data_IF_292864723554
#
_entry.id   IF_292864723554
#
_cell.length_a   1.000
_cell.length_b   1.000
_cell.length_c   1.000
_cell.angle_alpha   90.00
_cell.angle_beta   90.00
_cell.angle_gamma   90.00
#
_symmetry.space_group_name_H-M   'P 1'
#
loop_
_entity.id
_entity.type
_entity.pdbx_description
1 polymer ?
#
# COMPACT_ATOMS: atom_id res chain seq x y z
N UNK A 1 -50.48 -13.07 12.34
CA UNK A 1 -50.61 -12.58 11.23
C UNK A 1 -51.06 -11.57 11.28
N UNK A 2 -50.02 -10.31 11.63
CA UNK A 2 -49.49 -8.87 11.67
C UNK A 2 -50.88 -8.04 11.08
N UNK A 3 -51.50 -7.32 11.82
CA UNK A 3 -52.79 -6.20 11.01
C UNK A 3 -52.04 -5.58 10.21
N UNK A 4 -52.66 -5.64 8.60
CA UNK A 4 -51.46 -4.33 8.28
C UNK A 4 -52.15 -3.38 8.02
N UNK A 5 -52.95 -2.48 9.06
CA UNK A 5 -52.88 -1.50 9.65
C UNK A 5 -52.29 -0.90 10.42
N UNK A 6 -51.29 -1.49 11.37
CA UNK A 6 -50.15 -1.51 12.21
C UNK A 6 -49.33 -0.33 11.41
N UNK A 7 -48.76 0.74 12.31
CA UNK A 7 -47.96 1.98 11.64
C UNK A 7 -46.56 1.87 11.43
N UNK A 8 -46.23 0.43 12.29
CA UNK A 8 -44.95 0.11 11.52
C UNK A 8 -45.27 -0.50 10.32
N UNK A 9 -45.99 -1.13 9.76
CA UNK A 9 -46.31 -1.73 8.42
C UNK A 9 -46.56 -0.79 7.10
N UNK A 10 -45.87 0.93 7.24
CA UNK A 10 -45.87 1.89 6.75
C UNK A 10 -44.46 2.73 6.78
N UNK A 11 -43.25 1.95 7.39
CA UNK A 11 -42.41 2.83 7.23
C UNK A 11 -41.84 1.94 5.89
N UNK A 12 -40.93 3.17 5.41
CA UNK A 12 -40.23 2.84 3.79
C UNK A 12 -39.20 1.92 4.23
N UNK A 13 -39.06 0.77 3.34
CA UNK A 13 -37.70 -0.09 3.53
C UNK A 13 -36.89 1.11 3.58
N UNK A 14 -35.95 0.65 4.50
CA UNK A 14 -34.87 1.71 4.72
C UNK A 14 -33.63 1.30 3.19
N UNK A 15 -33.33 2.73 2.97
CA UNK A 15 -32.69 2.75 1.58
C UNK A 15 -31.52 1.88 1.45
N UNK A 16 -31.32 1.19 0.20
CA UNK A 16 -30.84 0.00 0.02
C UNK A 16 -29.15 0.64 0.39
N UNK A 17 -28.17 0.46 1.45
CA UNK A 17 -27.04 0.80 2.15
C UNK A 17 -25.81 -0.41 1.44
N UNK A 18 -26.11 -0.85 0.32
CA UNK A 18 -25.11 -1.51 -0.35
C UNK A 18 -24.00 -1.11 -1.05
N UNK A 19 -23.91 0.15 -1.18
CA UNK A 19 -22.69 1.09 -1.82
C UNK A 19 -21.96 1.90 -0.51
N UNK A 20 -22.70 1.44 0.32
CA UNK A 20 -21.73 2.05 1.08
C UNK A 20 -20.37 1.65 1.56
N UNK A 21 -19.30 2.65 2.02
CA UNK A 21 -18.07 1.98 1.81
C UNK A 21 -17.72 2.04 3.45
N UNK A 22 -17.15 2.02 4.36
CA UNK A 22 -17.25 2.14 5.53
C UNK A 22 -15.48 1.62 6.24
N UNK A 23 -14.64 2.30 6.72
CA UNK A 23 -13.71 1.68 7.31
C UNK A 23 -13.82 2.33 9.19
N UNK A 24 -13.60 1.20 9.92
CA UNK A 24 -13.45 1.15 11.21
C UNK A 24 -11.89 0.86 11.80
N UNK A 25 -11.90 1.81 12.83
CA UNK A 25 -10.26 1.64 13.25
C UNK A 25 -10.15 0.24 14.19
N UNK A 26 -11.31 -0.68 14.76
CA UNK A 26 -11.00 -1.69 15.80
C UNK A 26 -12.19 -2.71 15.61
N UNK A 27 -12.38 -3.68 15.81
CA UNK A 27 -13.57 -4.30 16.43
C UNK A 27 -14.38 -3.85 17.29
N UNK A 28 -15.29 -4.61 17.88
CA UNK A 28 -16.86 -4.48 18.22
C UNK A 28 -15.92 -4.06 20.15
N UNK A 29 -15.45 -5.05 20.07
CA UNK A 29 -14.94 -5.86 21.20
C UNK A 29 -13.21 -5.03 21.88
N UNK A 30 -12.77 -4.65 21.07
CA UNK A 30 -10.89 -3.73 21.05
C UNK A 30 -11.48 -2.36 21.19
N UNK A 31 -9.80 -1.79 21.85
CA UNK A 31 -9.79 -0.87 22.43
C UNK A 31 -8.45 -0.53 21.50
N UNK A 32 -8.24 0.91 21.32
CA UNK A 32 -7.34 1.97 20.72
C UNK A 32 -6.05 1.59 21.47
N UNK A 33 -4.75 1.83 20.85
CA UNK A 33 -3.68 1.73 21.63
C UNK A 33 -3.68 2.63 22.52
N UNK A 34 -3.29 3.08 23.62
CA UNK A 34 -2.88 3.99 24.69
C UNK A 34 -1.32 4.20 24.66
N UNK A 35 -0.68 4.12 23.66
CA UNK A 35 0.71 4.02 23.64
C UNK A 35 1.78 5.57 23.83
N UNK A 36 1.94 6.50 24.28
CA UNK A 36 2.21 7.42 24.36
C UNK A 36 3.25 8.26 23.03
N UNK A 37 3.97 7.14 22.18
CA UNK A 37 4.99 7.19 21.51
C UNK A 37 4.08 7.18 20.09
N UNK A 38 2.72 6.93 20.09
CA UNK A 38 1.84 7.02 18.94
C UNK A 38 0.80 8.09 19.37
N UNK A 39 0.07 8.47 17.98
CA UNK A 39 -0.68 9.49 18.01
C UNK A 39 -2.11 8.68 18.86
N UNK A 40 -2.74 9.54 19.21
CA UNK A 40 -3.95 9.19 19.84
C UNK A 40 -5.08 8.54 18.64
N UNK A 41 -5.12 9.33 17.37
CA UNK A 41 -5.22 9.18 16.48
C UNK A 41 -4.88 8.25 15.05
N UNK A 42 -4.56 7.36 15.56
CA UNK A 42 -3.49 6.22 14.93
C UNK A 42 -4.40 5.44 13.86
N UNK A 43 -5.43 5.27 13.57
CA UNK A 43 -6.18 5.14 12.41
C UNK A 43 -6.64 5.86 11.37
N UNK A 44 -6.95 6.90 11.73
CA UNK A 44 -7.13 8.68 10.84
C UNK A 44 -5.50 9.30 10.41
N UNK A 45 -4.52 8.93 11.20
CA UNK A 45 -3.09 9.31 10.89
C UNK A 45 -2.58 8.16 9.50
N UNK A 46 -2.74 6.89 9.62
CA UNK A 46 -2.74 5.95 8.79
C UNK A 46 -3.71 6.00 7.41
N UNK A 47 -4.93 6.38 7.52
CA UNK A 47 -5.35 7.28 6.34
C UNK A 47 -4.52 8.41 5.45
N UNK A 48 -4.64 9.35 6.77
CA UNK A 48 -4.13 10.55 6.07
C UNK A 48 -2.83 11.23 5.97
N UNK A 49 -2.00 10.13 6.42
CA UNK A 49 -0.45 10.80 6.30
C UNK A 49 0.35 9.25 6.45
N UNK A 50 0.09 8.45 5.70
CA UNK A 50 0.59 7.06 5.54
C UNK A 50 2.29 6.71 5.83
N UNK A 51 3.09 7.65 5.11
CA UNK A 51 4.94 7.57 5.19
C UNK A 51 5.06 8.09 6.59
N UNK A 52 4.10 9.69 7.05
CA UNK A 52 4.75 10.17 8.45
C UNK A 52 4.94 8.74 9.37
N UNK A 53 3.29 7.97 9.25
CA UNK A 53 3.33 7.23 10.53
C UNK A 53 4.13 6.15 10.21
N UNK A 54 4.35 5.18 8.92
CA UNK A 54 4.48 4.32 8.69
C UNK A 54 5.99 4.51 9.02
N UNK A 55 6.74 5.53 8.89
CA UNK A 55 8.39 5.44 9.58
C UNK A 55 8.59 5.64 10.94
N UNK A 56 7.28 6.81 11.32
CA UNK A 56 7.57 6.92 13.14
C UNK A 56 7.17 5.48 13.79
N UNK A 57 6.37 4.63 12.96
CA UNK A 57 6.12 3.56 13.57
C UNK A 57 7.36 2.05 13.29
N UNK A 58 7.99 2.14 11.81
CA UNK A 58 8.88 2.00 12.07
C UNK A 58 10.51 2.06 12.87
N UNK A 59 10.39 3.14 12.92
CA UNK A 59 11.67 3.79 13.96
C UNK A 59 11.66 3.22 15.28
N UNK A 60 9.98 2.62 15.90
CA UNK A 60 9.59 1.85 17.31
C UNK A 60 9.77 0.23 16.90
N UNK A 61 9.94 -0.18 15.59
CA UNK A 61 10.06 -1.50 15.65
C UNK A 61 11.73 -1.83 15.98
N UNK A 62 11.52 -3.31 16.60
CA UNK A 62 13.24 -3.94 16.84
C UNK A 62 14.01 -3.61 15.62
N UNK A 63 13.53 -3.40 14.47
CA UNK A 63 14.87 -3.28 13.00
C UNK A 63 15.62 -2.11 12.85
N UNK A 64 15.41 -1.10 13.84
CA UNK A 64 16.04 0.19 13.77
C UNK A 64 17.73 -0.10 14.45
N UNK A 65 17.67 -1.37 15.43
CA UNK A 65 18.98 -1.24 15.67
C UNK A 65 19.79 -1.70 14.36
N UNK A 66 19.56 -2.00 13.24
CA UNK A 66 20.46 -2.15 12.04
C UNK A 66 20.88 -0.87 11.54
N UNK A 67 20.56 0.05 11.61
CA UNK A 67 20.73 1.60 11.42
C UNK A 67 20.82 2.48 12.96
N UNK A 68 21.87 2.45 12.81
CA UNK A 68 22.34 3.40 14.44
C UNK A 68 22.33 5.00 13.99
N UNK A 69 21.66 5.87 14.84
CA UNK A 69 21.94 7.61 14.54
C UNK A 69 20.51 7.88 13.85
N UNK A 70 19.35 7.03 13.59
CA UNK A 70 17.91 7.31 12.79
C UNK A 70 17.06 7.86 14.01
N UNK A 71 17.16 9.02 14.66
CA UNK A 71 16.12 9.46 15.55
C UNK A 71 14.52 9.90 15.12
N UNK A 72 13.90 9.48 15.92
CA UNK A 72 12.42 10.18 15.26
C UNK A 72 12.52 11.45 14.65
N UNK A 73 13.22 12.81 15.43
CA UNK A 73 12.93 14.07 14.43
C UNK A 73 14.39 13.98 13.16
N UNK A 74 14.45 12.94 12.76
CA UNK A 74 15.18 12.85 11.65
C UNK A 74 14.40 12.46 10.53
N UNK A 75 13.54 11.75 11.10
CA UNK A 75 12.36 11.53 10.03
C UNK A 75 11.51 12.30 9.96
N UNK A 76 11.52 13.18 10.92
CA UNK A 76 10.54 14.72 10.37
C UNK A 76 10.92 15.72 9.58
N UNK A 77 12.11 15.44 9.39
CA UNK A 77 13.49 16.28 8.61
C UNK A 77 13.70 15.40 6.93
N UNK A 78 12.92 14.95 7.06
CA UNK A 78 12.89 13.91 5.29
C UNK A 78 12.66 14.71 4.47
N UNK A 79 14.09 15.09 3.58
CA UNK A 79 13.56 16.14 2.52
C UNK A 79 12.48 15.93 1.58
N UNK A 80 12.14 16.60 0.74
CA UNK A 80 11.66 16.57 -0.82
C UNK A 80 10.03 16.79 -0.37
N UNK A 81 8.93 16.57 -1.10
CA UNK A 81 7.65 16.35 -1.10
C UNK A 81 6.75 15.00 -1.81
N UNK A 82 6.05 14.82 -1.37
CA UNK A 82 5.47 13.76 -1.53
C UNK A 82 4.88 13.48 -3.06
N UNK A 83 4.77 14.59 -4.07
CA UNK A 83 4.75 14.55 -5.50
C UNK A 83 6.02 14.59 -6.04
N UNK A 84 6.95 14.77 -5.11
CA UNK A 84 8.54 14.26 -5.98
C UNK A 84 8.89 13.57 -6.41
N UNK A 85 9.02 13.06 -6.93
CA UNK A 85 9.63 11.28 -7.39
C UNK A 85 10.74 10.96 -6.99
N UNK A 86 11.66 12.13 -7.27
CA UNK A 86 13.26 12.73 -7.01
C UNK A 86 13.70 12.78 -5.83
N UNK A 87 13.07 13.33 -4.73
CA UNK A 87 13.37 13.60 -3.42
C UNK A 87 12.88 12.27 -2.85
N UNK A 88 13.94 11.73 -1.63
CA UNK A 88 13.68 10.60 -0.69
C UNK A 88 12.24 10.74 -0.26
N UNK A 89 11.01 11.91 0.19
CA UNK A 89 9.81 11.62 0.30
C UNK A 89 9.43 11.27 -0.47
N UNK A 90 9.35 11.89 -2.01
CA UNK A 90 8.26 11.47 -2.68
C UNK A 90 8.66 10.22 -3.67
N UNK A 91 9.98 9.95 -3.57
CA UNK A 91 10.53 8.26 -3.78
C UNK A 91 9.68 7.43 -2.82
N UNK A 92 9.68 7.62 -1.68
CA UNK A 92 8.84 6.28 -0.99
C UNK A 92 7.68 6.53 -0.74
N UNK A 93 6.90 7.61 -0.69
CA UNK A 93 5.64 7.76 -0.93
C UNK A 93 4.87 6.95 -2.28
N UNK A 94 5.95 7.03 -3.60
CA UNK A 94 6.02 6.52 -4.74
C UNK A 94 5.93 5.17 -4.89
N UNK A 95 7.07 4.03 -4.11
CA UNK A 95 7.32 2.87 -3.67
C UNK A 95 5.94 2.73 -2.75
N UNK A 96 5.97 3.22 -1.90
CA UNK A 96 4.52 2.66 -0.74
C UNK A 96 3.23 2.73 -1.84
N UNK A 97 2.84 3.26 -2.78
CA UNK A 97 1.79 3.38 -3.67
C UNK A 97 1.74 2.06 -4.50
N UNK A 98 3.34 1.23 -4.69
CA UNK A 98 3.03 0.80 -5.48
C UNK A 98 3.32 -0.58 -5.16
N UNK A 99 3.79 -0.66 -3.59
CA UNK A 99 3.37 -1.97 -2.98
C UNK A 99 2.18 -2.25 -2.79
N UNK A 100 1.73 -1.24 -1.88
CA UNK A 100 0.02 -1.49 -1.51
C UNK A 100 -0.85 -1.35 -2.56
N UNK A 101 -0.53 -0.97 -3.70
CA UNK A 101 -1.26 -1.22 -4.74
C UNK A 101 -1.17 -2.97 -5.60
N UNK A 102 0.12 -3.29 -5.28
CA UNK A 102 0.42 -4.87 -6.05
C UNK A 102 -0.13 -5.82 -4.75
N UNK A 103 0.07 -5.07 -3.09
CA UNK A 103 -0.33 -6.02 -2.38
C UNK A 103 -2.08 -6.32 -2.61
N UNK A 104 -2.94 -5.42 -2.57
CA UNK A 104 -4.30 -5.32 -3.19
C UNK A 104 -4.59 -6.24 -4.31
N UNK A 105 -3.75 -6.05 -4.84
CA UNK A 105 -4.22 -6.59 -6.35
C UNK A 105 -4.40 -8.37 -6.60
N UNK A 106 -2.74 -8.45 -5.51
CA UNK A 106 -2.54 -10.52 -5.62
C UNK A 106 -3.74 -10.87 -4.60
N UNK A 107 -4.06 -10.01 -3.44
CA UNK A 107 -4.82 -10.38 -2.55
C UNK A 107 -6.81 -10.23 -2.62
N UNK A 108 -6.90 -9.09 -3.01
CA UNK A 108 -8.40 -8.92 -3.76
C UNK A 108 -8.80 -9.83 -4.63
N UNK A 109 -10.24 -10.28 -4.49
CA UNK A 109 -11.01 -10.70 -6.13
C UNK A 109 -11.12 -9.35 -7.05
N UNK A 110 -10.77 -9.36 -8.71
CA UNK A 110 -10.67 -8.48 -9.38
C UNK A 110 -11.58 -7.41 -9.51
N UNK A 111 -13.10 -7.84 -9.44
CA UNK A 111 -14.16 -7.02 -8.86
C UNK A 111 -14.34 -5.93 -7.98
N UNK A 112 -13.19 -6.54 -6.52
CA UNK A 112 -13.64 -5.77 -5.80
C UNK A 112 -12.59 -5.23 -5.74
N UNK A 113 -11.06 -5.34 -6.41
CA UNK A 113 -9.97 -4.74 -6.81
C UNK A 113 -10.34 -3.45 -7.57
N UNK A 114 -11.38 -3.84 -8.65
CA UNK A 114 -11.44 -2.40 -8.94
C UNK A 114 -12.64 -1.33 -8.87
N UNK A 115 -13.54 -2.09 -7.86
CA UNK A 115 -14.08 -0.88 -7.39
C UNK A 115 -13.38 -0.34 -6.00
N UNK A 116 -12.89 -0.79 -5.39
CA UNK A 116 -11.90 0.22 -4.49
C UNK A 116 -10.82 0.87 -4.77
N UNK A 117 -9.62 0.07 -5.22
CA UNK A 117 -8.55 0.55 -6.08
C UNK A 117 -8.52 1.33 -7.26
N UNK A 118 -9.45 2.08 -8.17
CA UNK A 118 -9.63 1.68 -9.23
C UNK A 118 -11.04 2.92 -9.71
N UNK A 119 -12.10 3.08 -9.33
CA UNK A 119 -13.20 3.93 -9.65
C UNK A 119 -12.91 4.98 -8.85
N UNK A 120 -12.64 5.44 -7.63
CA UNK A 120 -12.52 6.16 -7.05
C UNK A 120 -10.70 6.49 -6.47
N UNK A 121 -10.81 7.99 -6.92
CA UNK A 121 -9.06 8.50 -6.34
C UNK A 121 -9.05 8.29 -4.66
N UNK A 122 -10.18 9.14 -4.09
CA UNK A 122 -9.72 8.98 -3.10
C UNK A 122 -9.95 7.89 -1.83
N UNK A 123 -11.20 6.85 -2.72
CA UNK A 123 -11.31 5.59 -1.79
C UNK A 123 -10.63 4.64 -2.26
N UNK A 124 -9.54 4.68 -3.37
CA UNK A 124 -8.37 3.76 -3.60
C UNK A 124 -7.45 4.48 -2.59
N UNK A 125 -7.14 5.47 -2.11
CA UNK A 125 -6.32 6.24 -1.82
C UNK A 125 -6.65 5.80 -0.02
N UNK A 126 -7.40 5.68 0.06
CA UNK A 126 -7.87 5.49 1.45
C UNK A 126 -7.97 3.98 2.15
N UNK A 127 -8.23 3.09 0.97
CA UNK A 127 -7.97 1.63 0.88
C UNK A 127 -6.24 1.19 0.44
N UNK A 128 -5.45 1.76 0.00
CA UNK A 128 -4.13 1.58 -0.04
C UNK A 128 -3.56 1.89 1.47
N UNK A 129 -4.20 3.11 2.11
CA UNK A 129 -3.53 3.80 3.29
C UNK A 129 -4.35 2.61 4.62
N UNK A 130 -5.08 2.02 4.59
CA UNK A 130 -6.35 1.04 4.98
C UNK A 130 -5.62 0.02 5.33
N UNK A 131 -4.47 -0.68 4.07
CA UNK A 131 -3.77 -1.84 4.43
C UNK A 131 -2.38 -1.41 5.10
N UNK A 132 -1.97 -0.24 5.40
CA UNK A 132 -1.19 0.08 6.35
C UNK A 132 -1.78 0.46 7.69
N UNK A 133 -2.82 0.46 7.88
CA UNK A 133 -3.57 0.63 8.91
C UNK A 133 -3.76 -0.66 9.85
N UNK A 134 -4.04 -1.59 9.04
CA UNK A 134 -4.39 -3.07 9.17
C UNK A 134 -2.96 -3.36 9.32
N UNK A 135 -1.51 -3.05 8.99
CA UNK A 135 -0.24 -4.01 9.66
C UNK A 135 -0.25 -2.86 10.58
N UNK A 136 -0.39 -2.01 11.36
CA UNK A 136 0.33 -1.00 12.13
C UNK A 136 -0.37 -1.32 13.58
N UNK A 137 -1.94 -1.57 13.10
CA UNK A 137 -2.64 -1.68 14.16
C UNK A 137 -2.58 -2.97 14.97
N UNK A 138 -2.56 -4.06 14.01
CA UNK A 138 -2.76 -5.64 14.45
C UNK A 138 -1.11 -5.79 15.54
N UNK A 139 -0.31 -4.98 15.23
CA UNK A 139 1.14 -5.04 16.74
C UNK A 139 0.74 -4.64 17.64
N UNK A 140 -0.63 -3.60 17.52
CA UNK A 140 -1.17 -3.01 19.15
C UNK A 140 -2.39 -4.00 19.27
N UNK A 141 -2.86 -5.13 19.13
CA UNK A 141 -3.84 -5.72 19.04
C UNK A 141 -5.14 -5.17 18.94
N UNK A 142 -4.57 -4.22 17.87
CA UNK A 142 -6.25 -3.81 17.19
C UNK A 142 -6.41 -4.02 15.86
N UNK A 143 -7.65 -4.61 14.90
CA UNK A 143 -8.04 -5.00 14.09
C UNK A 143 -9.07 -4.02 13.28
N UNK A 144 -8.45 -3.29 12.23
CA UNK A 144 -9.21 -2.40 11.53
C UNK A 144 -10.19 -3.32 10.80
N UNK A 145 -11.38 -2.78 10.58
CA UNK A 145 -12.28 -3.39 9.96
C UNK A 145 -12.97 -2.32 8.47
N UNK A 146 -13.18 -3.11 7.34
CA UNK A 146 -13.83 -2.63 6.21
C UNK A 146 -15.00 -3.21 5.81
N UNK A 147 -15.83 -2.12 5.27
CA UNK A 147 -17.29 -2.76 4.47
C UNK A 147 -17.14 -2.39 3.44
N UNK A 148 -16.29 -3.06 2.13
CA UNK A 148 -16.70 -4.48 1.99
C UNK A 148 -15.69 -4.90 2.99
N UNK A 149 -15.16 -5.95 3.56
CA UNK A 149 -14.38 -6.65 4.42
C UNK A 149 -13.40 -7.09 3.45
N UNK A 150 -12.21 -6.95 3.73
CA UNK A 150 -10.66 -7.24 2.65
C UNK A 150 -10.29 -8.51 3.45
N UNK A 151 -9.68 -9.51 2.58
CA UNK A 151 -8.80 -10.53 3.38
C UNK A 151 -8.04 -10.00 4.05
N UNK A 152 -7.02 -10.61 4.96
CA UNK A 152 -5.60 -10.69 5.76
C UNK A 152 -4.27 -9.99 4.63
N UNK A 153 -3.53 -8.93 5.00
CA UNK A 153 -3.01 -8.27 3.99
C UNK A 153 -1.54 -7.58 4.99
N UNK A 154 -1.75 -8.49 5.95
CA UNK A 154 -0.69 -7.54 7.13
C UNK A 154 0.92 -8.22 6.90
N UNK A 155 0.61 -10.21 6.39
CA UNK A 155 1.41 -10.83 6.15
C UNK A 155 2.04 -10.85 4.97
N UNK A 156 1.36 -9.93 4.28
CA UNK A 156 2.03 -10.12 2.55
C UNK A 156 3.65 -9.86 2.67
N UNK A 157 4.42 -10.53 1.72
CA UNK A 157 5.86 -10.77 1.39
C UNK A 157 6.34 -9.47 1.00
N UNK A 158 5.86 -8.42 0.15
CA UNK A 158 5.79 -7.15 -0.28
C UNK A 158 5.87 -6.21 0.62
N UNK A 159 5.38 -6.73 2.38
CA UNK A 159 5.45 -5.44 3.40
C UNK A 159 7.27 -5.10 3.60
N UNK A 160 8.07 -6.76 3.45
CA UNK A 160 9.69 -7.13 3.41
C UNK A 160 9.94 -5.91 2.85
N UNK A 161 9.66 -6.07 1.61
CA UNK A 161 9.99 -5.03 0.27
C UNK A 161 10.37 -3.66 0.67
N UNK A 162 8.92 -3.33 1.08
CA UNK A 162 8.70 -2.25 1.65
C UNK A 162 9.86 -2.32 3.22
N UNK A 163 9.52 -2.73 4.07
CA UNK A 163 10.67 -2.38 5.23
C UNK A 163 12.01 -2.25 4.51
N UNK A 164 12.56 -3.07 3.72
CA UNK A 164 13.82 -2.90 3.16
C UNK A 164 14.35 -1.50 2.41
N UNK A 165 13.23 -1.32 1.53
CA UNK A 165 13.48 -0.07 0.93
C UNK A 165 13.38 1.51 1.51
N UNK A 166 12.45 1.33 3.22
CA UNK A 166 12.92 2.27 3.69
C UNK A 166 14.08 2.40 4.61
N UNK A 167 14.70 1.13 4.90
CA UNK A 167 15.99 0.78 5.85
C UNK A 167 16.71 1.75 5.05
N UNK A 168 16.78 1.25 3.74
CA UNK A 168 18.12 1.97 2.62
C UNK A 168 17.79 3.43 2.63
N UNK A 169 15.98 4.09 2.80
CA UNK A 169 16.13 4.97 2.95
C UNK A 169 16.83 6.31 3.86
N UNK A 170 16.36 5.50 5.18
CA UNK A 170 16.68 6.56 6.61
C UNK A 170 17.81 5.87 6.82
N UNK A 171 19.14 5.03 6.19
CA UNK A 171 20.34 5.03 6.68
C UNK A 171 21.33 6.34 5.55
N UNK A 172 20.76 6.64 4.74
CA UNK A 172 21.03 7.53 3.89
C UNK A 172 20.87 9.14 4.80
N UNK A 173 19.48 9.44 5.19
CA UNK A 173 19.38 10.41 6.10
C UNK A 173 20.56 11.27 6.84
N UNK A 174 21.13 10.84 8.05
CA UNK A 174 22.28 11.56 8.52
C UNK A 174 23.55 12.55 7.67
N UNK A 175 23.93 11.55 6.47
CA UNK A 175 24.66 11.68 5.60
C UNK A 175 23.82 13.05 4.88
N UNK A 176 22.75 12.69 4.50
CA UNK A 176 21.79 13.90 3.21
C UNK A 176 22.08 15.06 4.18
N UNK A 177 21.71 15.18 5.52
CA UNK A 177 20.73 16.06 6.15
C UNK A 177 22.41 16.85 6.43
N UNK A 178 23.61 16.18 7.36
CA UNK A 178 24.89 17.02 8.04
C UNK A 178 25.84 17.29 6.91
N UNK A 179 25.60 16.66 5.74
CA UNK A 179 26.87 17.01 4.68
C UNK A 179 26.70 17.02 3.36
N UNK A 180 25.21 17.58 3.60
CA UNK A 180 25.21 17.35 1.94
C UNK A 180 24.61 16.54 1.16
N UNK A 181 24.99 15.57 1.33
CA UNK A 181 25.36 13.96 0.20
C UNK A 181 24.05 13.95 -1.05
N UNK A 182 24.64 13.88 -1.92
CA UNK A 182 23.42 13.46 -3.02
C UNK A 182 22.85 11.89 -3.06
N UNK A 183 21.21 12.18 -2.87
CA UNK A 183 20.11 11.01 -2.48
C UNK A 183 20.37 9.75 -3.52
N UNK A 184 20.71 8.97 -3.19
CA UNK A 184 20.92 7.71 -4.13
C UNK A 184 19.58 6.87 -3.98
N UNK A 185 18.89 6.97 -5.03
CA UNK A 185 17.76 6.36 -5.23
C UNK A 185 17.65 4.76 -5.06
N UNK A 186 16.57 4.19 -4.63
CA UNK A 186 15.97 2.88 -4.42
C UNK A 186 16.47 1.88 -5.44
N UNK A 187 16.79 0.82 -4.92
CA UNK A 187 17.17 -0.51 -5.97
C UNK A 187 15.80 -0.74 -6.74
N UNK A 188 14.85 -0.23 -5.59
CA UNK A 188 13.34 -1.56 -5.85
C UNK A 188 12.74 -1.88 -7.09
N UNK A 189 12.11 -0.32 -7.45
CA UNK A 189 11.74 -0.95 -9.14
C UNK A 189 12.92 -1.35 -10.27
N UNK A 190 13.74 -1.27 -9.89
CA UNK A 190 14.76 -2.32 -10.51
C UNK A 190 15.09 -4.17 -10.73
N UNK A 191 14.52 -4.25 -9.21
CA UNK A 191 14.76 -5.22 -8.55
C UNK A 191 13.09 -5.66 -9.27
N UNK A 192 12.47 -5.42 -8.90
CA UNK A 192 11.02 -6.02 -9.12
C UNK A 192 10.69 -6.07 -10.97
N UNK A 193 11.27 -5.11 -11.63
CA UNK A 193 11.51 -5.28 -13.03
C UNK A 193 12.46 -6.81 -13.46
N UNK A 194 13.34 -7.24 -12.54
CA UNK A 194 14.29 -7.90 -12.65
C UNK A 194 13.32 -9.28 -12.53
N UNK A 195 12.79 -9.65 -11.12
CA UNK A 195 11.99 -10.31 -10.84
C UNK A 195 10.95 -11.11 -11.87
N UNK A 196 10.10 -9.25 -12.49
CA UNK A 196 8.95 -9.61 -13.84
C UNK A 196 9.56 -10.36 -14.60
N UNK A 197 10.51 -10.20 -15.09
CA UNK A 197 11.94 -10.85 -15.95
C UNK A 197 12.27 -12.32 -16.26
N UNK A 198 12.58 -12.59 -14.50
CA UNK A 198 12.72 -13.72 -14.55
C UNK A 198 11.44 -14.55 -14.57
N UNK A 199 10.10 -14.13 -13.92
CA UNK A 199 9.13 -14.64 -14.23
C UNK A 199 8.71 -15.30 -15.57
N UNK A 200 8.84 -14.03 -16.53
CA UNK A 200 8.80 -14.25 -18.08
C UNK A 200 9.73 -15.15 -18.70
N UNK A 201 11.22 -15.50 -18.46
CA UNK A 201 11.90 -16.31 -18.67
C UNK A 201 11.44 -18.01 -18.49
N UNK A 202 10.64 -18.28 -17.44
CA UNK A 202 10.28 -19.29 -16.80
C UNK A 202 9.78 -20.40 -17.27
N UNK A 203 8.59 -19.44 -18.28
CA UNK A 203 7.42 -20.47 -19.44
C UNK A 203 5.98 -20.54 -18.61
N UNK A 204 4.83 -20.19 -19.37
CA UNK A 204 3.68 -19.92 -19.70
C UNK A 204 2.49 -21.21 -18.70
N UNK A 205 3.17 -22.43 -19.04
CA UNK A 205 2.07 -23.09 -18.34
C UNK A 205 1.91 -23.53 -16.71
N UNK A 206 0.57 -23.09 -16.66
CA UNK A 206 -0.08 -23.24 -15.76
C UNK A 206 0.40 -22.51 -14.11
N UNK A 207 0.63 -20.61 -14.67
CA UNK A 207 1.13 -20.55 -12.94
C UNK A 207 -0.11 -19.25 -12.61
N UNK A 208 0.20 -19.12 -11.43
CA UNK A 208 -0.22 -17.70 -10.80
C UNK A 208 0.62 -16.46 -11.44
N UNK A 209 -0.40 -15.35 -11.58
CA UNK A 209 -0.16 -14.49 -12.63
C UNK A 209 1.47 -13.91 -12.10
N UNK A 210 1.74 -12.80 -12.82
CA UNK A 210 2.95 -12.07 -12.12
C UNK A 210 2.77 -10.99 -11.27
N UNK A 211 2.89 -11.43 -9.51
CA UNK A 211 3.08 -10.68 -8.68
C UNK A 211 3.42 -9.20 -9.06
N UNK A 212 4.29 -8.67 -9.69
CA UNK A 212 5.33 -7.84 -10.43
C UNK A 212 4.45 -6.65 -11.15
N UNK A 213 3.12 -7.30 -11.69
CA UNK A 213 2.63 -6.97 -12.78
C UNK A 213 2.21 -4.97 -12.32
N UNK A 214 1.57 -5.19 -11.18
CA UNK A 214 0.92 -3.72 -10.83
C UNK A 214 1.89 -2.72 -10.89
N UNK A 215 3.44 -3.23 -10.42
CA UNK A 215 4.51 -2.28 -10.13
C UNK A 215 4.87 -1.89 -11.67
N UNK A 216 5.27 -3.58 -12.80
CA UNK A 216 5.36 -3.03 -14.09
C UNK A 216 4.33 -1.15 -14.63
N UNK A 217 3.23 -1.01 -14.37
CA UNK A 217 2.43 -0.28 -14.23
C UNK A 217 2.76 1.12 -13.83
N UNK A 218 3.23 0.96 -12.77
CA UNK A 218 3.34 2.15 -11.72
C UNK A 218 4.59 3.12 -12.57
N UNK A 219 5.77 1.85 -12.74
CA UNK A 219 7.04 2.21 -13.43
C UNK A 219 7.05 2.83 -14.77
N UNK A 220 5.63 2.64 -15.71
CA UNK A 220 5.88 3.65 -16.54
C UNK A 220 5.28 4.54 -16.50
N UNK A 221 4.63 5.02 -15.35
CA UNK A 221 4.97 6.60 -15.18
C UNK A 221 5.93 7.54 -14.84
N UNK A 222 7.19 6.52 -14.60
CA UNK A 222 8.53 6.77 -14.49
C UNK A 222 9.42 7.23 -15.60
N UNK A 223 10.59 8.27 -16.31
CA UNK A 223 11.15 7.93 -17.10
C UNK A 223 12.45 7.15 -17.19
N UNK A 224 13.21 7.24 -15.79
CA UNK A 224 14.05 6.40 -15.71
C UNK A 224 14.27 4.97 -16.01
N UNK A 225 13.05 4.58 -16.00
CA UNK A 225 12.81 2.83 -16.07
C UNK A 225 12.12 2.55 -17.47
N UNK A 226 10.91 3.41 -18.29
CA UNK A 226 10.32 3.31 -18.49
C UNK A 226 10.57 2.15 -20.07
N UNK A 227 11.76 2.77 -20.27
CA UNK A 227 12.36 1.82 -21.94
C UNK A 227 11.75 0.28 -21.14
N UNK A 228 12.60 0.01 -20.49
CA UNK A 228 12.78 -1.56 -19.83
C UNK A 228 11.53 -1.75 -19.43
N UNK A 229 10.79 -1.42 -18.87
CA UNK A 229 9.45 -1.79 -18.47
C UNK A 229 8.10 -2.14 -19.07
N UNK A 230 8.44 -1.14 -20.74
CA UNK A 230 7.66 -1.50 -21.52
C UNK A 230 7.95 -2.35 -22.58
N UNK A 231 9.28 -2.81 -23.07
CA UNK A 231 10.16 -3.71 -23.34
C UNK A 231 9.19 -5.23 -22.52
N UNK A 232 9.70 -5.15 -20.95
CA UNK A 232 8.96 -6.36 -20.26
C UNK A 232 7.29 -6.67 -20.85
N UNK A 233 7.10 -5.30 -20.52
CA UNK A 233 5.34 -5.43 -20.28
C UNK A 233 4.65 -5.85 -22.14
N UNK A 234 5.54 -5.43 -23.16
CA UNK A 234 5.25 -6.03 -24.62
C UNK A 234 5.59 -7.62 -24.72
N UNK A 235 6.96 -8.27 -24.08
CA UNK A 235 6.52 -9.30 -24.16
C UNK A 235 6.16 -9.92 -23.32
N UNK A 236 5.49 -9.69 -21.97
CA UNK A 236 4.24 -10.39 -21.49
C UNK A 236 2.86 -10.45 -22.07
N UNK A 237 2.79 -9.13 -22.77
CA UNK A 237 1.79 -9.13 -24.00
C UNK A 237 1.64 -9.96 -24.77
N UNK A 238 3.00 -9.93 -25.24
CA UNK A 238 3.04 -11.46 -26.32
C UNK A 238 2.70 -13.27 -25.79
N UNK A 239 2.88 -13.26 -24.96
CA UNK A 239 1.99 -14.71 -23.90
C UNK A 239 0.60 -14.86 -24.40
N UNK A 240 0.09 -13.89 -24.96
CA UNK A 240 -1.40 -14.41 -25.64
C UNK A 240 -2.95 -12.65 -24.69
N UNK A 241 -4.12 -13.83 -25.29
CA UNK A 241 -5.13 -12.72 -24.87
C UNK A 241 -5.10 -12.64 -23.48
N UNK A 242 -5.20 -13.89 -22.76
CA UNK A 242 -5.38 -14.07 -21.14
C UNK A 242 -4.06 -12.95 -20.45
N UNK A 243 -3.28 -12.43 -21.50
CA UNK A 243 -1.99 -11.49 -20.89
C UNK A 243 -2.30 -10.25 -20.95
N UNK A 244 -3.34 -9.76 -21.83
CA UNK A 244 -3.54 -8.71 -22.31
C UNK A 244 -4.79 -8.66 -21.40
N UNK A 245 -5.82 -9.69 -21.36
CA UNK A 245 -6.64 -9.20 -20.10
C UNK A 245 -6.28 -8.99 -18.96
N UNK A 246 -5.14 -9.58 -18.58
CA UNK A 246 -4.81 -9.32 -17.19
C UNK A 246 -3.89 -7.98 -16.82
N UNK A 247 -3.56 -7.55 -17.76
CA UNK A 247 -2.51 -6.08 -17.63
C UNK A 247 -3.90 -4.85 -17.86
N UNK A 248 -5.22 -5.27 -18.80
CA UNK A 248 -6.18 -4.33 -18.68
C UNK A 248 -7.45 -4.37 -17.24
N UNK A 249 -7.08 -5.45 -16.63
CA UNK A 249 -8.10 -5.37 -15.77
C UNK A 249 -7.59 -4.92 -14.38
#
# INVERSE_FOLDING_TARGET
>A
AINPNHPLAQMPLPPSMKNCIQLAACEANELLPMIPDLPADLFTSCLTTPIKIALRWFCMQKSVRLVPGVTLDLVEKIPGRLNDRRTPLGELNWIFTAITDTIAWNVLPRDLFQKLFRQDLLVASLFRNFLLAERIMRSYNCTPVSSPRLPLTYMHAMWQAWDLAVDICLSQLPTIIEEGTAFRHSPFFAEQLTAFQVWLTMGVENRNPPEQLPIVLQVLLSQVHRLRALDLLGRFLDLGPWAVSLALS
#
